data_IF_969781037814
#
_entry.id   IF_969781037814
#
_cell.length_a   1.000
_cell.length_b   1.000
_cell.length_c   1.000
_cell.angle_alpha   90.00
_cell.angle_beta   90.00
_cell.angle_gamma   90.00
#
_symmetry.space_group_name_H-M   'P 1'
#
loop_
_entity.id
_entity.type
_entity.pdbx_description
1 polymer ?
#
# COMPACT_ATOMS: atom_id res chain seq x y z
N UNK A 1 -17.69 37.14 74.39
CA UNK A 1 -17.66 38.48 73.47
C UNK A 1 -18.25 38.14 72.37
N UNK A 2 -19.76 37.72 71.88
CA UNK A 2 -20.21 38.47 71.31
C UNK A 2 -19.71 39.37 70.12
N UNK A 3 -19.89 39.55 68.91
CA UNK A 3 -21.19 39.04 68.19
C UNK A 3 -21.94 40.65 68.12
N UNK A 4 -21.88 41.24 66.53
CA UNK A 4 -22.63 42.29 66.45
C UNK A 4 -22.43 43.64 65.94
N UNK A 5 -22.80 44.63 65.27
CA UNK A 5 -22.95 44.62 63.93
C UNK A 5 -23.77 46.12 63.41
N UNK A 6 -23.11 46.42 62.01
CA UNK A 6 -23.92 47.46 61.02
C UNK A 6 -23.81 49.23 61.67
N UNK A 7 -23.64 49.81 61.05
CA UNK A 7 -24.48 50.68 60.13
C UNK A 7 -23.58 52.31 59.51
N UNK A 8 -23.53 52.52 58.31
CA UNK A 8 -23.08 54.03 57.72
C UNK A 8 -23.07 55.04 57.96
N UNK A 9 -22.28 55.62 57.88
CA UNK A 9 -22.72 56.99 57.13
C UNK A 9 -21.44 58.34 56.90
N UNK A 10 -21.43 58.49 55.73
CA UNK A 10 -20.95 60.01 55.32
C UNK A 10 -19.52 60.56 56.15
N UNK A 11 -18.78 60.97 55.44
CA UNK A 11 -18.63 62.02 55.46
C UNK A 11 -17.33 62.77 54.44
N UNK A 12 -17.75 63.68 53.53
CA UNK A 12 -16.64 64.33 52.88
C UNK A 12 -17.18 64.87 51.23
N UNK A 13 -17.50 65.84 50.40
CA UNK A 13 -17.46 67.29 51.15
C UNK A 13 -17.87 68.39 50.53
N UNK A 14 -18.46 69.04 50.25
CA UNK A 14 -19.68 69.84 49.78
C UNK A 14 -18.68 71.17 49.20
N UNK A 15 -18.48 71.41 47.68
CA UNK A 15 -17.83 72.33 47.29
C UNK A 15 -19.07 72.82 46.01
N UNK A 16 -19.73 73.44 47.18
CA UNK A 16 -21.02 74.70 46.52
C UNK A 16 -20.33 75.48 45.33
N UNK A 17 -19.87 74.98 44.01
CA UNK A 17 -20.15 76.27 42.98
C UNK A 17 -21.45 76.55 42.22
N UNK A 18 -21.96 77.55 42.90
CA UNK A 18 -23.10 78.24 41.64
C UNK A 18 -22.85 77.61 40.31
N UNK A 19 -23.68 77.03 40.02
CA UNK A 19 -23.78 76.17 38.58
C UNK A 19 -25.11 77.71 38.20
N UNK A 20 -24.54 78.84 37.62
CA UNK A 20 -25.49 79.37 36.51
C UNK A 20 -26.55 78.31 36.07
N UNK A 21 -28.00 77.89 36.18
CA UNK A 21 -28.22 77.04 35.28
C UNK A 21 -29.01 77.51 33.47
N UNK A 22 -27.56 76.68 33.31
CA UNK A 22 -27.61 76.77 31.54
C UNK A 22 -28.36 75.83 31.46
N UNK A 23 -29.18 75.46 29.93
CA UNK A 23 -29.63 74.63 29.61
C UNK A 23 -28.29 73.95 29.16
N UNK A 24 -28.62 72.20 29.75
CA UNK A 24 -27.39 71.41 28.93
C UNK A 24 -27.91 70.11 27.75
N UNK A 25 -27.55 69.92 27.10
CA UNK A 25 -27.95 68.93 26.56
C UNK A 25 -27.43 67.68 26.83
N UNK A 26 -28.09 66.52 27.21
CA UNK A 26 -27.68 65.00 27.74
C UNK A 26 -27.76 64.67 26.71
N UNK A 27 -26.74 64.20 26.09
CA UNK A 27 -26.67 62.92 24.71
C UNK A 27 -26.79 61.51 25.47
N UNK A 28 -27.71 60.81 25.28
CA UNK A 28 -27.50 58.83 26.01
C UNK A 28 -27.64 58.09 24.24
N UNK A 29 -26.52 56.96 24.68
CA UNK A 29 -26.95 55.97 24.09
C UNK A 29 -27.25 54.76 24.52
N UNK A 30 -28.37 54.42 23.96
CA UNK A 30 -29.17 53.27 24.74
C UNK A 30 -28.65 52.17 24.92
N UNK A 31 -26.89 51.48 24.14
CA UNK A 31 -26.72 50.62 23.75
C UNK A 31 -25.42 50.07 24.73
N UNK A 32 -24.62 51.26 25.35
CA UNK A 32 -23.14 51.10 25.61
C UNK A 32 -22.94 51.00 27.49
N UNK A 33 -22.28 49.92 27.33
CA UNK A 33 -21.86 49.93 28.93
C UNK A 33 -20.60 50.85 29.28
N UNK A 34 -21.07 52.19 30.17
CA UNK A 34 -20.15 52.25 30.41
C UNK A 34 -18.76 53.70 30.19
N UNK A 35 -18.93 53.65 28.59
CA UNK A 35 -17.71 53.97 28.19
C UNK A 35 -17.56 55.46 27.20
N UNK A 36 -19.18 55.94 26.92
CA UNK A 36 -19.29 56.42 25.67
C UNK A 36 -19.47 58.13 25.83
N UNK A 37 -18.81 58.78 27.05
CA UNK A 37 -19.61 60.00 26.35
C UNK A 37 -18.51 60.37 27.40
N UNK A 38 -16.80 61.62 26.85
CA UNK A 38 -15.83 62.48 27.38
C UNK A 38 -16.83 63.96 27.12
N UNK A 39 -17.52 64.23 27.83
CA UNK A 39 -17.64 65.92 27.78
C UNK A 39 -16.53 66.38 28.08
N UNK A 40 -15.95 67.97 26.97
CA UNK A 40 -15.48 68.39 27.36
C UNK A 40 -16.28 69.90 27.89
N UNK A 41 -15.80 70.28 28.59
CA UNK A 41 -16.71 71.28 29.22
C UNK A 41 -15.86 72.51 29.84
N UNK A 42 -15.93 74.01 28.91
CA UNK A 42 -16.50 75.26 29.71
C UNK A 42 -16.32 76.38 28.14
N UNK A 43 -17.42 77.34 28.50
CA UNK A 43 -18.32 78.15 27.43
C UNK A 43 -17.90 78.37 26.07
N UNK A 44 -19.40 78.70 25.66
CA UNK A 44 -19.09 79.19 24.24
C UNK A 44 -18.24 78.48 23.08
N UNK A 45 -17.95 77.04 23.25
CA UNK A 45 -17.28 77.02 22.64
C UNK A 45 -17.78 75.38 21.77
N UNK A 46 -17.41 74.66 20.93
CA UNK A 46 -17.45 73.45 20.19
C UNK A 46 -16.98 71.96 21.19
N UNK A 47 -18.23 71.36 21.72
CA UNK A 47 -17.80 70.14 22.12
C UNK A 47 -17.81 68.52 21.12
N UNK A 48 -16.72 68.10 21.31
CA UNK A 48 -16.66 66.91 20.46
C UNK A 48 -16.91 65.58 21.49
N UNK A 49 -18.11 64.50 21.12
CA UNK A 49 -18.21 62.97 21.35
C UNK A 49 -18.19 62.28 20.81
N UNK A 50 -17.35 61.09 21.21
CA UNK A 50 -17.64 59.98 20.68
C UNK A 50 -18.45 58.49 20.95
N UNK A 51 -19.39 58.13 20.43
CA UNK A 51 -20.02 57.20 20.13
C UNK A 51 -19.63 55.65 19.73
N UNK A 52 -19.51 54.81 20.38
CA UNK A 52 -19.59 53.35 20.17
C UNK A 52 -20.98 52.85 19.23
N UNK A 53 -22.01 53.13 19.94
CA UNK A 53 -23.61 52.64 19.80
C UNK A 53 -23.65 53.53 18.25
N UNK A 54 -24.90 52.61 17.70
CA UNK A 54 -25.43 53.96 16.32
C UNK A 54 -26.77 54.37 16.70
N UNK A 55 -26.97 54.03 17.53
CA UNK A 55 -28.60 55.30 18.47
C UNK A 55 -27.97 56.15 19.23
N UNK A 56 -28.74 57.33 19.36
CA UNK A 56 -28.56 58.81 20.00
C UNK A 56 -30.07 58.79 20.06
N UNK A 57 -29.87 59.05 21.68
CA UNK A 57 -31.56 59.87 21.98
C UNK A 57 -30.44 61.11 22.48
N UNK A 58 -30.96 62.67 22.34
CA UNK A 58 -30.92 63.78 22.84
C UNK A 58 -32.05 64.66 23.69
N UNK A 59 -31.31 64.23 24.70
CA UNK A 59 -32.75 65.47 25.87
C UNK A 59 -32.32 66.72 26.01
N UNK A 60 -33.00 67.58 25.94
CA UNK A 60 -33.12 68.77 26.46
C UNK A 60 -33.58 69.16 28.02
N UNK A 61 -33.03 69.55 28.97
CA UNK A 61 -33.29 70.37 29.83
C UNK A 61 -33.07 71.58 30.36
N UNK A 62 -34.56 72.31 30.25
CA UNK A 62 -34.60 73.54 31.06
C UNK A 62 -35.26 73.77 32.38
N UNK A 63 -34.08 74.20 33.03
CA UNK A 63 -34.13 74.63 34.08
C UNK A 63 -34.85 76.11 34.28
N UNK A 64 -35.57 76.42 34.11
CA UNK A 64 -36.43 78.10 33.62
C UNK A 64 -37.48 78.10 33.32
N UNK A 65 -38.10 77.51 32.24
CA UNK A 65 -39.31 76.98 31.66
C UNK A 65 -39.72 78.49 30.96
N UNK A 66 -38.86 78.94 30.43
CA UNK A 66 -38.83 80.26 29.13
C UNK A 66 -37.99 80.44 28.33
N UNK A 67 -37.18 79.75 27.82
CA UNK A 67 -36.58 79.76 26.84
C UNK A 67 -36.94 78.23 25.91
N UNK A 68 -37.21 78.50 24.74
CA UNK A 68 -37.28 77.54 23.88
C UNK A 68 -36.20 77.46 23.08
N UNK A 69 -35.37 76.53 22.36
CA UNK A 69 -33.95 76.01 22.10
C UNK A 69 -34.81 75.11 20.71
N UNK A 70 -33.64 75.46 19.78
CA UNK A 70 -33.65 74.40 18.66
C UNK A 70 -32.70 74.06 18.38
N UNK A 71 -32.52 72.81 18.02
CA UNK A 71 -31.08 71.93 17.52
C UNK A 71 -31.48 72.06 15.44
N UNK A 72 -30.22 72.42 15.22
CA UNK A 72 -30.09 72.09 13.83
C UNK A 72 -29.01 70.97 13.49
N UNK A 73 -29.43 69.45 13.29
CA UNK A 73 -28.47 68.86 12.70
C UNK A 73 -28.24 68.99 11.38
N UNK A 74 -27.28 68.49 10.86
CA UNK A 74 -26.12 68.66 10.01
C UNK A 74 -25.54 67.22 9.66
N UNK A 75 -25.91 66.07 9.26
CA UNK A 75 -25.17 65.25 8.36
C UNK A 75 -23.97 65.46 7.33
N UNK A 76 -22.63 65.82 7.59
CA UNK A 76 -22.13 66.11 6.88
C UNK A 76 -21.32 65.01 6.04
N UNK A 77 -21.91 65.13 4.74
CA UNK A 77 -21.29 63.97 3.71
C UNK A 77 -22.70 63.14 3.69
N UNK A 78 -23.88 63.17 2.93
CA UNK A 78 -24.87 62.58 2.08
C UNK A 78 -25.46 63.64 1.70
N UNK A 79 -25.66 63.44 -0.01
CA UNK A 79 -26.80 64.04 -0.87
C UNK A 79 -28.00 63.09 -0.73
N UNK A 80 -29.33 64.07 -0.75
CA UNK A 80 -30.42 62.95 -0.51
C UNK A 80 -31.09 62.62 0.43
N UNK A 81 -32.22 62.88 1.48
CA UNK A 81 -33.16 63.70 0.68
C UNK A 81 -33.57 64.86 1.73
N UNK A 82 -34.62 65.13 1.05
CA UNK A 82 -35.12 66.77 1.10
C UNK A 82 -35.97 66.94 3.16
N UNK A 83 -35.40 68.03 3.39
CA UNK A 83 -36.27 68.39 4.78
C UNK A 83 -36.07 67.54 6.14
N UNK A 84 -35.54 68.24 7.18
CA UNK A 84 -35.17 68.31 8.55
C UNK A 84 -34.87 69.46 9.37
N UNK A 85 -35.45 70.69 8.86
CA UNK A 85 -35.39 71.82 9.07
C UNK A 85 -36.52 71.63 10.34
N UNK A 86 -36.80 70.71 11.30
CA UNK A 86 -37.83 70.94 12.31
C UNK A 86 -37.79 71.92 13.43
N UNK A 87 -38.58 72.65 14.00
CA UNK A 87 -38.86 73.56 15.13
C UNK A 87 -39.29 72.54 16.21
N UNK A 88 -38.87 72.28 17.05
CA UNK A 88 -39.75 71.22 18.17
C UNK A 88 -39.30 71.67 19.43
N UNK A 89 -40.48 71.66 20.58
CA UNK A 89 -40.67 72.14 21.99
C UNK A 89 -40.59 71.20 22.60
N UNK A 90 -40.02 69.65 22.11
CA UNK A 90 -40.74 68.64 23.05
C UNK A 90 -39.75 67.49 22.65
N UNK A 91 -39.31 66.30 23.54
CA UNK A 91 -37.90 65.52 23.36
C UNK A 91 -38.00 64.71 21.82
N UNK A 92 -36.69 64.74 22.06
CA UNK A 92 -36.45 64.15 20.53
C UNK A 92 -36.38 62.11 20.48
N UNK A 93 -36.62 62.01 19.05
CA UNK A 93 -36.86 60.38 18.70
C UNK A 93 -35.05 60.16 18.63
N UNK A 94 -35.23 58.62 18.16
CA UNK A 94 -33.53 58.17 18.50
C UNK A 94 -33.10 58.37 17.27
N UNK A 95 -32.11 58.81 17.17
CA UNK A 95 -30.64 59.25 15.86
C UNK A 95 -30.25 58.03 15.29
N UNK A 96 -30.33 57.77 14.22
CA UNK A 96 -28.75 56.23 14.06
C UNK A 96 -27.69 57.23 13.24
N UNK A 97 -26.64 56.82 14.24
CA UNK A 97 -25.55 57.46 13.37
C UNK A 97 -24.23 56.09 12.54
N UNK A 98 -24.09 55.88 11.18
CA UNK A 98 -23.41 54.91 10.94
C UNK A 98 -21.80 55.27 11.17
N UNK A 99 -21.22 54.04 11.17
CA UNK A 99 -19.88 53.89 11.57
C UNK A 99 -18.74 54.64 10.64
N UNK A 100 -17.89 55.82 11.57
CA UNK A 100 -17.09 56.58 10.19
C UNK A 100 -17.68 57.34 10.08
N UNK A 101 -18.94 58.12 10.35
CA UNK A 101 -19.72 59.48 10.21
C UNK A 101 -19.52 59.99 11.63
N UNK A 102 -19.68 61.35 11.06
CA UNK A 102 -19.96 62.67 11.96
C UNK A 102 -21.24 63.22 12.17
N UNK A 103 -21.73 63.35 13.37
CA UNK A 103 -23.21 64.57 13.10
C UNK A 103 -22.72 65.44 14.01
N UNK A 104 -23.17 66.97 13.12
CA UNK A 104 -22.76 67.85 14.06
C UNK A 104 -23.81 68.71 14.80
N UNK A 105 -24.58 69.05 15.52
CA UNK A 105 -25.46 69.58 16.28
C UNK A 105 -25.20 71.07 16.80
N UNK A 106 -26.11 71.93 16.22
CA UNK A 106 -26.01 73.24 16.49
C UNK A 106 -26.93 73.71 17.40
N UNK A 107 -26.34 74.30 18.76
CA UNK A 107 -27.52 74.88 19.64
C UNK A 107 -28.18 76.86 19.07
N UNK A 108 -29.21 77.25 19.33
CA UNK A 108 -29.68 78.16 18.64
C UNK A 108 -30.27 78.77 19.60
N UNK A 109 -30.92 80.14 20.50
CA UNK A 109 -31.44 80.94 21.09
C UNK A 109 -32.68 80.92 20.39
N UNK A 110 -34.18 80.24 20.74
CA UNK A 110 -34.94 80.99 19.70
C UNK A 110 -35.68 82.12 19.74
N UNK A 111 -35.35 83.16 20.44
CA UNK A 111 -35.67 84.52 20.70
C UNK A 111 -34.77 85.59 19.74
N UNK A 112 -33.62 85.02 19.67
CA UNK A 112 -32.48 86.02 19.45
C UNK A 112 -31.60 85.34 18.20
N UNK A 113 -31.81 83.87 17.69
CA UNK A 113 -30.56 83.27 17.04
C UNK A 113 -29.97 83.38 17.03
N UNK A 114 -28.96 83.80 18.30
CA UNK A 114 -27.62 83.46 18.75
C UNK A 114 -27.39 82.30 19.05
N UNK A 115 -26.34 82.23 18.26
CA UNK A 115 -25.45 80.65 18.46
C UNK A 115 -25.00 80.17 20.25
N UNK A 116 -25.22 78.96 20.70
CA UNK A 116 -25.06 79.02 22.22
C UNK A 116 -23.95 78.10 22.20
N UNK A 117 -23.80 77.07 21.29
CA UNK A 117 -22.80 76.13 21.00
C UNK A 117 -23.32 74.57 20.07
N UNK A 118 -22.12 74.17 20.04
CA UNK A 118 -21.80 73.55 18.73
C UNK A 118 -21.67 71.75 19.40
N UNK A 119 -22.31 70.66 19.10
CA UNK A 119 -21.80 69.57 19.49
C UNK A 119 -21.55 68.68 18.40
N UNK A 120 -20.33 68.16 18.26
CA UNK A 120 -19.93 67.35 17.03
C UNK A 120 -19.88 65.52 17.90
N UNK A 121 -20.85 65.50 17.53
CA UNK A 121 -20.86 63.24 17.57
C UNK A 121 -20.16 62.89 16.44
N UNK A 122 -19.21 62.17 16.83
CA UNK A 122 -18.13 61.07 16.20
C UNK A 122 -18.35 59.37 16.30
N UNK A 123 -19.10 58.77 15.31
CA UNK A 123 -18.84 57.45 15.24
C UNK A 123 -17.56 56.83 15.08
N UNK A 124 -16.37 56.27 15.45
CA UNK A 124 -15.58 55.65 14.60
C UNK A 124 -16.13 54.33 14.56
N UNK A 125 -15.09 53.86 13.06
CA UNK A 125 -15.11 52.96 12.25
C UNK A 125 -13.97 51.50 12.84
N UNK A 126 -14.72 51.23 14.14
CA UNK A 126 -13.38 50.43 14.83
C UNK A 126 -13.80 48.53 13.82
N UNK A 127 -12.56 48.65 13.54
CA UNK A 127 -12.70 47.19 12.94
C UNK A 127 -11.45 46.00 13.56
N UNK A 128 -11.96 45.07 14.19
CA UNK A 128 -11.26 43.90 15.07
C UNK A 128 -9.48 43.97 13.97
N UNK A 129 -8.87 43.61 15.03
CA UNK A 129 -7.50 43.20 14.42
C UNK A 129 -7.27 41.48 14.94
N UNK A 130 -7.08 40.65 14.63
CA UNK A 130 -7.47 39.30 15.37
C UNK A 130 -5.93 38.76 15.02
N UNK A 131 -5.16 37.94 15.93
CA UNK A 131 -4.43 37.41 16.25
C UNK A 131 -4.79 36.28 16.10
N UNK A 132 -3.97 35.47 15.39
CA UNK A 132 -4.10 33.74 14.94
C UNK A 132 -2.67 32.86 15.70
N UNK A 133 -3.25 31.91 16.19
CA UNK A 133 -2.10 31.21 16.82
C UNK A 133 -2.29 29.57 16.29
N UNK A 134 -0.91 29.10 16.74
CA UNK A 134 -0.67 27.68 16.51
C UNK A 134 -1.19 27.13 17.88
N UNK A 135 -1.85 25.71 17.95
CA UNK A 135 -1.88 25.31 19.30
C UNK A 135 -1.06 24.54 19.82
N UNK A 136 -0.13 23.94 19.46
CA UNK A 136 1.58 23.50 19.84
C UNK A 136 1.95 24.65 20.94
N UNK A 137 1.97 24.12 22.16
CA UNK A 137 1.88 24.66 23.17
C UNK A 137 2.64 25.68 24.12
N UNK A 138 3.43 25.92 23.46
CA UNK A 138 4.31 27.46 23.38
C UNK A 138 4.50 28.47 22.35
N UNK A 139 3.45 28.40 20.95
CA UNK A 139 3.32 30.12 20.70
C UNK A 139 2.99 31.47 21.43
N UNK A 140 4.21 31.60 22.35
CA UNK A 140 4.12 32.94 22.96
C UNK A 140 3.77 34.10 21.67
N UNK A 141 3.94 33.92 19.99
CA UNK A 141 3.89 34.62 19.59
C UNK A 141 2.40 34.25 18.23
N UNK A 142 1.59 35.35 17.78
CA UNK A 142 1.07 34.82 16.64
C UNK A 142 1.64 34.78 15.25
N UNK A 143 1.28 34.08 14.66
CA UNK A 143 1.68 33.45 13.47
C UNK A 143 1.28 34.30 12.10
N UNK A 144 0.11 34.71 12.48
CA UNK A 144 -0.40 36.14 11.59
C UNK A 144 -1.58 36.88 12.12
N UNK A 145 -1.74 38.25 11.87
CA UNK A 145 -2.65 38.77 12.51
C UNK A 145 -3.13 39.95 11.25
N UNK A 146 -4.52 39.32 11.49
CA UNK A 146 -5.46 39.57 10.44
C UNK A 146 -6.05 40.96 10.79
N UNK A 147 -5.22 42.15 9.73
CA UNK A 147 -5.74 43.45 9.85
C UNK A 147 -6.24 43.88 8.83
N UNK A 148 -7.65 45.06 8.46
CA UNK A 148 -7.99 45.97 6.97
C UNK A 148 -6.67 46.63 6.98
N UNK A 149 -6.54 45.69 5.66
CA UNK A 149 -5.03 46.47 4.76
C UNK A 149 -5.66 46.75 3.41
N UNK A 150 -5.88 47.64 2.87
CA UNK A 150 -6.21 48.60 1.73
C UNK A 150 -7.22 47.55 0.41
N UNK A 151 -8.89 47.20 1.42
CA UNK A 151 -9.91 46.46 0.59
C UNK A 151 -9.79 45.14 -0.18
N UNK A 152 -8.00 44.37 0.45
CA UNK A 152 -7.68 43.28 -0.23
C UNK A 152 -7.94 42.49 0.90
N UNK A 153 -9.02 40.91 0.26
CA UNK A 153 -9.33 39.85 0.94
C UNK A 153 -7.82 39.14 1.17
N UNK A 154 -7.40 38.58 2.53
CA UNK A 154 -6.28 37.76 3.01
C UNK A 154 -7.10 36.53 2.65
N UNK A 155 -5.77 35.72 1.82
CA UNK A 155 -6.16 34.08 1.51
C UNK A 155 -4.98 33.75 2.35
N UNK A 156 -5.06 32.75 3.03
CA UNK A 156 -4.26 31.89 4.20
C UNK A 156 -4.51 30.73 4.02
N UNK A 157 -3.30 30.08 3.78
CA UNK A 157 -2.80 28.79 4.24
C UNK A 157 -3.00 27.64 5.39
N UNK A 158 -3.55 26.78 5.82
CA UNK A 158 -3.74 26.61 7.32
C UNK A 158 -3.58 25.02 6.76
N UNK A 159 -2.91 24.18 8.16
CA UNK A 159 -2.86 23.22 8.03
C UNK A 159 -4.37 22.48 9.29
N UNK A 160 -4.85 21.54 8.64
CA UNK A 160 -5.76 21.16 9.88
C UNK A 160 -5.90 20.54 11.45
N UNK A 161 -6.93 20.76 11.66
CA UNK A 161 -6.84 21.18 13.59
C UNK A 161 -7.56 22.21 13.81
N UNK A 162 -7.16 22.68 15.04
CA UNK A 162 -7.94 24.09 15.75
C UNK A 162 -7.30 24.99 15.35
N UNK A 163 -7.81 26.24 15.50
CA UNK A 163 -7.10 27.71 14.72
C UNK A 163 -7.84 28.47 16.56
N UNK A 164 -6.30 28.91 17.00
CA UNK A 164 -6.78 29.89 18.64
C UNK A 164 -6.35 31.54 17.87
N UNK A 165 -7.68 32.02 18.12
CA UNK A 165 -7.88 33.65 17.57
C UNK A 165 -8.15 34.05 18.64
N UNK A 166 -7.22 35.49 18.82
CA UNK A 166 -7.10 36.75 19.38
C UNK A 166 -7.47 37.89 19.26
N UNK A 167 -8.72 38.63 19.86
CA UNK A 167 -8.68 40.33 19.79
C UNK A 167 -7.67 40.64 20.02
N UNK A 168 -6.80 41.74 19.49
CA UNK A 168 -5.70 42.63 19.58
C UNK A 168 -6.62 43.93 20.17
N UNK A 169 -6.32 44.20 21.76
CA UNK A 169 -7.33 45.53 22.14
C UNK A 169 -6.44 46.41 22.28
N UNK A 170 -7.04 47.79 21.85
CA UNK A 170 -6.13 49.37 21.75
C UNK A 170 -7.09 50.06 22.85
N UNK A 171 -6.39 51.03 23.27
CA UNK A 171 -7.49 52.07 24.22
C UNK A 171 -8.36 52.29 23.59
N UNK A 172 -9.00 52.24 22.96
CA UNK A 172 -10.43 52.45 22.44
C UNK A 172 -11.31 51.38 22.15
N UNK A 173 -10.87 50.03 21.91
CA UNK A 173 -11.33 48.97 22.15
C UNK A 173 -11.46 48.50 23.18
N UNK A 174 -10.88 48.29 24.09
CA UNK A 174 -10.64 48.00 25.42
C UNK A 174 -11.71 47.83 26.25
N UNK A 175 -11.76 46.30 26.63
CA UNK A 175 -13.35 45.71 26.90
C UNK A 175 -14.63 45.46 25.99
N UNK A 176 -14.17 46.01 24.57
CA UNK A 176 -14.96 45.29 23.58
C UNK A 176 -15.07 43.76 23.23
N UNK A 177 -16.42 43.59 22.88
CA UNK A 177 -16.07 41.93 22.84
C UNK A 177 -15.94 41.46 21.19
N UNK A 178 -15.16 40.96 20.92
CA UNK A 178 -15.20 40.45 19.47
C UNK A 178 -15.97 38.94 19.07
N UNK A 179 -16.95 38.59 18.06
CA UNK A 179 -17.30 37.43 17.41
C UNK A 179 -16.71 37.11 15.98
N UNK A 180 -16.21 36.19 16.12
CA UNK A 180 -16.25 34.65 15.16
C UNK A 180 -17.00 34.44 14.58
N UNK A 181 -16.58 34.45 13.45
CA UNK A 181 -18.03 33.44 12.41
C UNK A 181 -16.99 32.74 11.45
N UNK A 182 -16.69 31.50 11.55
CA UNK A 182 -16.49 30.46 10.40
C UNK A 182 -17.11 29.73 9.66
N UNK A 183 -17.13 29.94 8.30
CA UNK A 183 -18.37 29.42 7.59
C UNK A 183 -17.46 28.60 6.63
N UNK A 184 -17.98 27.19 6.39
CA UNK A 184 -17.29 26.47 5.19
C UNK A 184 -17.86 27.16 3.99
N UNK A 185 -16.87 26.70 2.78
CA UNK A 185 -17.78 27.13 1.75
C UNK A 185 -18.63 26.50 0.77
N UNK A 186 -17.97 25.05 0.99
CA UNK A 186 -18.74 24.23 0.16
C UNK A 186 -20.00 23.30 1.13
N UNK A 187 -20.00 23.11 2.36
CA UNK A 187 -21.20 22.84 3.56
C UNK A 187 -21.95 23.40 3.75
N UNK A 188 -21.46 25.07 4.06
CA UNK A 188 -22.01 26.28 4.48
C UNK A 188 -22.29 25.60 6.15
N UNK A 189 -21.82 24.86 6.80
CA UNK A 189 -22.23 24.64 7.99
C UNK A 189 -20.96 26.13 8.74
N UNK A 190 -21.45 26.58 10.09
CA UNK A 190 -21.19 27.49 10.55
C UNK A 190 -20.74 27.08 11.93
N UNK A 191 -19.44 27.94 12.55
CA UNK A 191 -19.07 27.67 13.60
C UNK A 191 -19.17 29.06 14.09
N UNK A 192 -19.42 29.45 15.20
CA UNK A 192 -19.02 30.66 16.04
C UNK A 192 -18.16 31.04 17.13
N UNK A 193 -17.67 31.41 16.99
CA UNK A 193 -17.08 31.57 18.84
C UNK A 193 -17.01 33.21 19.01
N UNK A 194 -16.53 33.47 20.65
CA UNK A 194 -16.20 35.11 21.13
C UNK A 194 -15.21 34.91 21.92
N UNK A 195 -14.78 36.00 22.03
CA UNK A 195 -13.92 36.46 22.94
C UNK A 195 -14.16 37.99 23.14
N UNK A 196 -13.15 38.37 24.57
CA UNK A 196 -13.41 39.68 24.85
C UNK A 196 -11.35 40.26 25.06
N UNK A 197 -10.97 38.79 25.96
CA UNK A 197 -9.58 38.90 26.45
C UNK A 197 -8.90 37.56 26.17
N UNK A 198 -9.67 36.31 25.86
CA UNK A 198 -9.14 35.11 25.73
C UNK A 198 -8.83 34.73 24.18
N UNK A 199 -8.86 33.30 24.33
CA UNK A 199 -8.47 32.55 23.07
C UNK A 199 -9.80 32.50 22.76
N UNK A 200 -10.57 32.35 21.48
CA UNK A 200 -10.96 31.75 20.87
C UNK A 200 -10.74 30.83 19.64
N UNK A 201 -11.29 29.68 20.03
CA UNK A 201 -10.83 28.11 19.38
C UNK A 201 -12.15 27.96 18.35
N UNK A 202 -11.48 27.36 17.10
CA UNK A 202 -12.39 27.29 15.69
C UNK A 202 -11.67 25.72 15.02
N UNK A 203 -12.69 24.80 14.96
CA UNK A 203 -12.59 23.41 14.09
C UNK A 203 -12.19 23.87 12.78
N UNK A 204 -11.11 23.53 11.65
CA UNK A 204 -10.53 23.67 10.83
C UNK A 204 -10.91 21.67 10.22
N UNK A 205 -11.22 21.78 9.55
CA UNK A 205 -11.86 20.44 8.36
C UNK A 205 -10.73 20.46 7.58
N UNK A 206 -10.13 19.09 7.18
CA UNK A 206 -9.19 18.93 6.23
C UNK A 206 -9.40 19.26 4.66
N UNK A 207 -8.96 19.86 3.58
CA UNK A 207 -9.54 19.98 2.39
C UNK A 207 -10.57 20.34 2.31
N UNK A 208 -10.77 21.97 3.09
CA UNK A 208 -11.96 22.67 3.12
C UNK A 208 -11.19 24.32 2.86
N UNK A 209 -12.37 24.79 2.33
CA UNK A 209 -12.21 26.13 2.64
C UNK A 209 -12.95 27.00 3.24
N UNK A 210 -12.52 27.40 3.99
CA UNK A 210 -13.39 28.58 5.19
C UNK A 210 -13.36 30.02 4.62
N UNK A 211 -14.35 30.65 5.05
CA UNK A 211 -14.42 32.18 5.22
C UNK A 211 -14.45 32.78 6.75
N UNK A 212 -13.40 33.13 7.02
CA UNK A 212 -13.50 33.68 8.67
C UNK A 212 -13.58 34.90 8.74
N UNK A 213 -14.89 35.44 9.58
CA UNK A 213 -15.43 36.94 9.48
C UNK A 213 -15.03 37.52 11.21
N UNK A 214 -14.97 38.23 11.30
CA UNK A 214 -14.68 38.89 12.78
C UNK A 214 -15.50 40.28 12.98
N UNK A 215 -15.98 40.93 14.00
CA UNK A 215 -16.64 41.81 14.66
C UNK A 215 -17.22 41.90 15.57
N UNK A 216 -17.11 43.85 16.23
CA UNK A 216 -16.81 44.02 17.39
C UNK A 216 -19.10 43.56 17.97
N UNK A 217 -19.25 43.48 18.85
CA UNK A 217 -20.81 42.91 19.22
C UNK A 217 -21.26 44.31 19.09
N UNK A 218 -20.71 45.57 19.71
CA UNK A 218 -20.56 46.75 19.65
C UNK A 218 -21.07 47.67 18.43
N UNK A 219 -20.45 47.03 17.61
CA UNK A 219 -20.50 47.68 15.64
C UNK A 219 -19.99 46.38 15.13
N UNK A 220 -21.26 45.38 14.62
CA UNK A 220 -21.39 44.33 13.85
C UNK A 220 -21.16 44.70 12.23
N UNK A 221 -21.37 46.36 11.89
CA UNK A 221 -21.65 46.50 10.66
C UNK A 221 -20.33 46.72 10.19
N UNK A 222 -19.10 46.88 11.04
CA UNK A 222 -17.34 47.15 10.99
C UNK A 222 -16.69 45.65 11.00
N UNK A 223 -16.85 44.38 9.64
CA UNK A 223 -16.21 43.40 10.33
C UNK A 223 -14.55 43.41 9.00
N UNK A 224 -14.11 42.39 9.97
CA UNK A 224 -13.24 41.97 8.97
C UNK A 224 -13.33 40.58 8.59
N UNK A 225 -12.15 40.17 7.22
CA UNK A 225 -12.60 38.76 6.68
C UNK A 225 -11.58 38.45 6.08
N UNK A 226 -10.92 36.94 6.19
CA UNK A 226 -10.23 36.28 5.54
C UNK A 226 -10.40 34.82 4.67
N UNK A 227 -10.18 34.08 4.02
CA UNK A 227 -10.42 33.09 3.17
C UNK A 227 -9.40 31.83 4.03
N UNK A 228 -9.21 30.90 4.28
CA UNK A 228 -8.54 30.00 5.18
C UNK A 228 -8.61 28.83 3.77
N UNK A 229 -7.41 28.42 3.73
CA UNK A 229 -7.15 27.03 2.64
C UNK A 229 -6.81 26.21 3.58
N UNK A 230 -8.15 25.21 3.79
CA UNK A 230 -7.06 24.14 4.92
C UNK A 230 -6.21 22.96 3.91
N UNK A 231 -4.86 22.38 4.18
CA UNK A 231 -4.35 21.13 3.44
C UNK A 231 -4.75 19.97 3.85
N UNK A 232 -5.32 19.19 2.72
CA UNK A 232 -5.21 18.10 3.14
C UNK A 232 -4.32 16.88 4.29
N UNK A 233 -4.80 16.29 4.90
CA UNK A 233 -3.50 15.18 5.60
C UNK A 233 -3.14 14.55 4.92
N UNK A 234 -1.83 14.30 5.09
CA UNK A 234 -0.13 14.09 4.06
C UNK A 234 -0.75 12.33 3.35
N UNK A 235 -1.20 11.57 4.13
CA UNK A 235 -1.62 10.15 4.01
C UNK A 235 -3.18 10.17 3.08
N UNK A 236 -3.30 11.48 2.61
CA UNK A 236 -4.29 11.31 1.84
C UNK A 236 -4.23 12.32 0.38
N UNK A 237 -2.77 12.19 0.48
CA UNK A 237 -2.21 13.03 -0.62
C UNK A 237 -2.08 11.89 -2.10
N UNK A 238 -2.42 12.23 -3.20
CA UNK A 238 -2.01 11.32 -4.48
C UNK A 238 -0.55 11.01 -4.17
N UNK A 239 0.56 11.35 -3.68
CA UNK A 239 1.81 10.83 -3.33
C UNK A 239 1.61 9.50 -2.68
N UNK A 240 0.60 9.37 -1.48
CA UNK A 240 0.73 8.73 -0.59
C UNK A 240 -0.37 7.31 -1.04
N UNK A 241 -1.04 7.61 -1.98
CA UNK A 241 -1.42 6.40 -2.62
C UNK A 241 -0.70 5.78 -3.90
N UNK A 242 0.08 6.65 -4.13
CA UNK A 242 0.98 6.02 -4.99
C UNK A 242 2.13 5.05 -4.60
N UNK A 243 2.41 5.66 -3.29
CA UNK A 243 3.45 4.75 -2.23
C UNK A 243 3.08 3.44 -2.05
N UNK A 244 1.50 3.39 -1.30
CA UNK A 244 0.91 2.16 -1.47
C UNK A 244 0.69 1.50 -2.26
N UNK A 245 0.49 1.80 -3.96
CA UNK A 245 -0.09 0.93 -4.92
C UNK A 245 1.97 0.20 -5.28
N UNK A 246 2.83 1.23 -5.08
CA UNK A 246 4.11 0.83 -5.29
C UNK A 246 4.90 -0.47 -4.40
N UNK A 247 4.41 -0.26 -3.07
CA UNK A 247 4.59 -1.38 -2.26
C UNK A 247 3.94 -2.57 -2.22
N UNK A 248 2.45 -2.62 -3.04
CA UNK A 248 1.57 -3.52 -2.95
C UNK A 248 1.80 -4.55 -4.57
N UNK A 249 2.21 -3.52 -5.71
CA UNK A 249 3.36 -4.35 -6.55
C UNK A 249 4.50 -4.76 -6.49
N UNK A 250 5.35 -4.49 -5.37
CA UNK A 250 6.41 -4.97 -5.54
C UNK A 250 6.07 -6.32 -4.35
N UNK A 251 5.25 -6.46 -3.65
CA UNK A 251 4.54 -7.70 -2.90
C UNK A 251 4.60 -8.63 -3.53
N UNK A 252 3.72 -8.20 -4.39
CA UNK A 252 2.97 -9.25 -5.76
C UNK A 252 3.72 -9.78 -6.29
N UNK A 253 4.98 -8.98 -6.77
CA UNK A 253 6.20 -8.87 -7.66
C UNK A 253 7.32 -10.27 -6.88
N UNK A 254 7.29 -9.77 -5.66
CA UNK A 254 8.24 -10.69 -4.47
C UNK A 254 7.35 -12.10 -4.94
N UNK A 255 6.27 -12.49 -4.02
CA UNK A 255 5.28 -13.58 -4.17
C UNK A 255 5.51 -14.62 -5.32
N UNK A 256 5.38 -13.81 -6.66
CA UNK A 256 5.36 -14.54 -7.48
C UNK A 256 6.67 -14.97 -8.23
N UNK A 257 7.73 -14.64 -7.80
CA UNK A 257 9.25 -14.84 -8.04
C UNK A 257 9.70 -16.00 -7.11
N UNK A 258 9.46 -15.73 -5.89
CA UNK A 258 9.38 -16.78 -5.05
C UNK A 258 8.82 -18.21 -5.21
N UNK A 259 7.32 -18.13 -5.84
CA UNK A 259 6.59 -19.07 -6.11
C UNK A 259 7.18 -19.70 -7.32
N UNK A 260 7.64 -19.32 -8.27
CA UNK A 260 8.44 -19.52 -9.39
C UNK A 260 9.57 -20.25 -9.18
N UNK A 261 10.64 -19.96 -8.32
CA UNK A 261 12.09 -20.71 -7.80
C UNK A 261 11.64 -21.96 -6.93
N UNK A 262 10.54 -21.52 -6.30
CA UNK A 262 9.93 -23.06 -5.44
C UNK A 262 9.76 -24.04 -6.47
N UNK A 263 9.42 -24.21 -7.21
CA UNK A 263 8.85 -24.82 -8.26
C UNK A 263 9.55 -25.20 -9.27
N UNK A 264 10.46 -24.32 -10.00
CA UNK A 264 11.76 -25.20 -10.17
C UNK A 264 12.58 -26.33 -9.31
N UNK A 265 12.89 -25.56 -8.13
CA UNK A 265 13.40 -26.15 -6.98
C UNK A 265 12.93 -27.65 -6.71
N UNK A 266 11.44 -28.27 -7.21
CA UNK A 266 10.68 -28.99 -6.62
C UNK A 266 11.07 -29.98 -8.01
N UNK A 267 10.80 -29.35 -9.44
CA UNK A 267 11.15 -30.36 -10.44
C UNK A 267 12.61 -31.23 -10.23
N UNK A 268 13.50 -30.24 -10.24
CA UNK A 268 14.60 -30.68 -10.41
C UNK A 268 14.94 -31.80 -9.05
N UNK A 269 14.14 -31.65 -8.00
CA UNK A 269 14.37 -32.71 -6.50
C UNK A 269 13.79 -34.06 -7.42
N UNK A 270 12.71 -34.09 -7.71
CA UNK A 270 12.16 -35.04 -8.36
C UNK A 270 12.83 -35.93 -9.16
N UNK A 271 13.42 -35.23 -10.57
CA UNK A 271 14.22 -35.65 -11.14
C UNK A 271 15.34 -36.48 -11.18
N UNK A 272 16.54 -35.72 -9.70
CA UNK A 272 17.32 -36.30 -8.97
C UNK A 272 16.79 -37.68 -8.47
N UNK A 273 15.64 -37.51 -7.62
CA UNK A 273 15.03 -38.88 -6.93
C UNK A 273 14.50 -39.89 -8.18
N UNK A 274 14.39 -39.86 -9.31
CA UNK A 274 14.13 -40.97 -10.22
C UNK A 274 15.33 -41.13 -10.69
N UNK A 275 16.51 -40.31 -11.16
CA UNK A 275 17.71 -40.88 -11.23
C UNK A 275 18.05 -41.59 -10.29
N UNK A 276 18.21 -41.14 -9.24
CA UNK A 276 18.59 -42.28 -7.89
C UNK A 276 18.11 -44.02 -7.92
N UNK A 277 16.57 -43.47 -8.13
CA UNK A 277 16.10 -44.71 -7.91
C UNK A 277 16.00 -45.68 -9.34
N UNK A 278 16.66 -44.87 -10.52
CA UNK A 278 16.55 -45.99 -11.32
C UNK A 278 18.28 -46.58 -11.50
N UNK A 279 18.72 -45.90 -10.61
CA UNK A 279 20.54 -46.66 -10.39
C UNK A 279 20.50 -47.32 -8.99
N UNK A 280 19.60 -47.16 -8.39
CA UNK A 280 19.24 -48.04 -7.04
C UNK A 280 18.48 -49.31 -7.85
N UNK A 281 17.77 -49.24 -8.57
CA UNK A 281 17.25 -50.48 -9.01
C UNK A 281 18.11 -51.40 -10.17
N UNK A 282 19.17 -50.42 -10.69
CA UNK A 282 20.41 -51.12 -11.42
C UNK A 282 21.32 -52.15 -10.38
N UNK A 283 21.66 -51.54 -9.45
CA UNK A 283 22.21 -51.61 -8.30
C UNK A 283 22.31 -53.49 -8.08
N UNK A 284 20.77 -53.31 -7.76
CA UNK A 284 20.63 -54.86 -7.61
C UNK A 284 20.09 -56.09 -8.33
N UNK A 285 20.41 -55.96 -10.24
CA UNK A 285 20.59 -56.24 -10.94
C UNK A 285 22.06 -57.33 -11.33
N UNK A 286 22.86 -56.66 -10.79
CA UNK A 286 24.49 -56.87 -11.14
C UNK A 286 24.95 -58.21 -10.06
N UNK A 287 24.44 -58.10 -8.85
CA UNK A 287 24.71 -59.32 -8.25
C UNK A 287 24.59 -60.81 -8.32
N UNK A 288 23.28 -60.89 -8.86
CA UNK A 288 23.15 -62.27 -9.13
C UNK A 288 24.23 -62.80 -10.42
N UNK A 289 24.47 -62.14 -11.68
CA UNK A 289 25.21 -62.13 -12.71
C UNK A 289 26.50 -62.57 -11.97
N UNK A 290 27.13 -62.04 -10.97
CA UNK A 290 28.36 -62.51 -10.41
C UNK A 290 28.48 -63.85 -9.38
N UNK A 291 27.31 -63.90 -8.83
CA UNK A 291 27.31 -65.06 -7.89
C UNK A 291 27.21 -66.38 -9.32
N UNK A 292 26.34 -66.30 -10.40
CA UNK A 292 26.17 -66.72 -11.31
C UNK A 292 27.78 -67.25 -11.92
N UNK A 293 28.45 -66.17 -12.27
CA UNK A 293 29.80 -66.68 -12.98
C UNK A 293 30.39 -67.50 -12.37
N UNK A 294 30.32 -67.14 -10.90
CA UNK A 294 31.26 -67.55 -9.94
C UNK A 294 30.86 -69.24 -9.81
N UNK A 295 29.27 -69.94 -9.63
CA UNK A 295 28.94 -71.08 -9.90
C UNK A 295 29.71 -71.07 -11.15
N UNK A 296 29.13 -70.97 -12.44
CA UNK A 296 29.20 -71.40 -13.65
C UNK A 296 31.72 -72.05 -13.56
N UNK A 297 32.10 -71.37 -13.10
CA UNK A 297 33.66 -71.24 -12.97
C UNK A 297 33.59 -73.08 -12.10
N UNK A 298 33.50 -72.57 -10.98
CA UNK A 298 32.92 -73.93 -10.10
C UNK A 298 32.71 -75.26 -10.60
N UNK A 299 31.75 -75.13 -11.36
CA UNK A 299 30.76 -76.43 -12.15
C UNK A 299 32.05 -77.13 -13.39
N UNK A 300 32.89 -76.10 -14.36
CA UNK A 300 34.20 -76.52 -14.61
C UNK A 300 35.14 -76.99 -14.45
N UNK A 301 35.76 -76.25 -13.65
CA UNK A 301 36.57 -76.64 -12.42
C UNK A 301 36.02 -78.02 -11.87
N UNK A 302 34.89 -78.13 -11.46
CA UNK A 302 34.61 -79.65 -10.67
C UNK A 302 34.41 -80.82 -12.22
N UNK A 303 34.75 -80.22 -13.29
CA UNK A 303 33.99 -81.02 -14.18
C UNK A 303 35.78 -81.48 -15.18
N UNK A 304 36.72 -81.18 -14.78
CA UNK A 304 38.30 -81.11 -15.03
C UNK A 304 38.78 -80.23 -16.05
N UNK A 305 37.59 -79.31 -16.81
CA UNK A 305 37.89 -78.40 -18.44
C UNK A 305 38.84 -77.28 -17.25
N UNK A 306 39.90 -77.53 -16.91
CA UNK A 306 40.63 -76.47 -16.03
C UNK A 306 41.41 -74.98 -16.92
N UNK A 307 41.24 -75.57 -18.32
CA UNK A 307 41.71 -73.96 -19.43
C UNK A 307 40.45 -73.65 -19.69
N UNK A 308 39.59 -74.12 -19.64
CA UNK A 308 37.99 -73.56 -20.13
C UNK A 308 37.68 -72.56 -19.32
N UNK A 309 37.95 -73.04 -17.74
CA UNK A 309 37.66 -71.57 -16.21
C UNK A 309 38.83 -70.94 -16.44
N UNK A 310 39.69 -70.98 -16.62
CA UNK A 310 40.94 -69.82 -16.66
C UNK A 310 40.34 -68.58 -17.64
N UNK A 311 39.89 -69.54 -19.03
CA UNK A 311 39.49 -68.50 -20.06
C UNK A 311 38.08 -67.98 -19.97
N UNK A 312 37.21 -68.69 -19.04
CA UNK A 312 36.31 -68.19 -18.20
C UNK A 312 36.31 -67.27 -17.64
N UNK A 313 37.34 -67.46 -16.64
CA UNK A 313 38.01 -65.92 -15.60
C UNK A 313 38.40 -64.81 -16.08
N UNK A 314 39.32 -65.02 -17.01
CA UNK A 314 39.84 -63.66 -17.91
C UNK A 314 38.81 -63.13 -18.76
N UNK A 315 37.79 -64.01 -19.70
CA UNK A 315 36.76 -62.82 -20.23
C UNK A 315 35.90 -62.36 -18.93
N UNK A 316 35.26 -62.67 -18.03
CA UNK A 316 34.70 -62.36 -17.16
C UNK A 316 34.95 -61.55 -16.02
N UNK A 317 36.33 -61.50 -15.80
CA UNK A 317 36.99 -60.30 -14.98
C UNK A 317 37.39 -59.24 -15.99
N UNK A 318 37.39 -58.95 -17.07
CA UNK A 318 37.50 -58.15 -18.67
C UNK A 318 35.96 -57.48 -18.06
N UNK A 319 35.28 -58.17 -18.53
CA UNK A 319 33.48 -57.53 -18.22
C UNK A 319 33.10 -57.30 -16.90
N UNK A 320 33.45 -57.84 -15.68
CA UNK A 320 32.83 -56.99 -14.86
C UNK A 320 34.00 -55.91 -14.75
N UNK A 321 35.24 -55.66 -15.05
CA UNK A 321 36.19 -54.12 -14.95
C UNK A 321 34.55 -53.17 -15.87
N UNK A 322 34.49 -53.48 -17.08
CA UNK A 322 33.73 -53.04 -18.04
C UNK A 322 32.66 -52.49 -17.27
N UNK A 323 32.01 -53.49 -16.52
CA UNK A 323 30.49 -53.27 -15.67
C UNK A 323 30.58 -51.83 -15.15
N UNK A 324 31.78 -52.44 -14.23
CA UNK A 324 32.00 -51.68 -12.97
C UNK A 324 32.12 -50.15 -12.88
N UNK A 325 33.19 -49.85 -13.95
CA UNK A 325 33.23 -48.49 -14.53
C UNK A 325 32.31 -47.72 -15.12
N UNK A 326 31.77 -48.48 -15.31
CA UNK A 326 30.17 -47.96 -16.12
C UNK A 326 28.88 -47.66 -15.35
N UNK A 327 28.80 -48.20 -14.24
CA UNK A 327 27.59 -48.61 -12.89
C UNK A 327 27.09 -47.01 -12.51
N UNK A 328 27.44 -46.11 -12.91
CA UNK A 328 27.35 -44.86 -12.59
C UNK A 328 26.39 -44.31 -13.18
N UNK A 329 26.42 -44.12 -14.45
CA UNK A 329 25.68 -43.38 -15.84
C UNK A 329 24.34 -44.07 -15.97
N UNK A 330 23.45 -42.92 -16.44
CA UNK A 330 22.24 -43.88 -16.17
C UNK A 330 21.60 -44.55 -17.82
N UNK A 331 22.55 -43.76 -18.89
CA UNK A 331 22.62 -43.90 -20.26
C UNK A 331 23.65 -44.79 -20.76
N UNK A 332 24.29 -45.28 -21.54
CA UNK A 332 25.43 -46.35 -22.54
C UNK A 332 24.82 -46.15 -23.66
N UNK A 333 25.87 -45.84 -24.91
CA UNK A 333 25.68 -46.05 -26.15
C UNK A 333 25.46 -47.53 -26.59
N UNK A 334 24.67 -47.80 -27.44
CA UNK A 334 24.06 -49.17 -27.94
C UNK A 334 24.99 -50.05 -28.26
N UNK A 335 26.31 -49.74 -28.40
CA UNK A 335 27.50 -50.33 -28.89
C UNK A 335 27.86 -50.90 -27.78
N UNK A 336 28.43 -50.40 -26.37
CA UNK A 336 28.78 -50.70 -25.67
C UNK A 336 28.05 -51.72 -24.70
N UNK A 337 26.18 -51.58 -24.87
CA UNK A 337 25.54 -52.07 -24.68
C UNK A 337 25.38 -54.29 -25.28
N UNK A 338 26.29 -53.29 -26.44
CA UNK A 338 25.48 -55.02 -27.12
C UNK A 338 27.42 -55.87 -27.04
N UNK A 339 28.01 -54.90 -26.63
CA UNK A 339 29.55 -55.80 -26.65
C UNK A 339 29.55 -56.10 -25.24
N UNK A 340 28.59 -55.74 -24.00
CA UNK A 340 28.71 -56.30 -22.78
C UNK A 340 27.65 -57.33 -22.82
N UNK A 341 26.60 -57.58 -23.84
CA UNK A 341 25.82 -58.32 -24.36
C UNK A 341 26.65 -59.66 -24.84
N UNK A 342 27.47 -59.63 -25.90
CA UNK A 342 28.11 -60.27 -26.63
C UNK A 342 29.33 -61.29 -26.16
N UNK A 343 29.95 -60.22 -24.82
CA UNK A 343 30.84 -60.97 -23.97
C UNK A 343 29.86 -61.72 -22.71
N UNK A 344 28.14 -61.45 -22.16
CA UNK A 344 27.82 -62.67 -21.82
C UNK A 344 27.54 -64.31 -22.60
N UNK A 345 27.02 -63.67 -23.64
CA UNK A 345 26.47 -64.98 -24.16
C UNK A 345 27.62 -65.67 -24.67
N UNK A 346 29.01 -65.17 -25.18
CA UNK A 346 30.24 -66.21 -24.91
C UNK A 346 30.41 -67.16 -23.71
N UNK A 347 30.03 -65.89 -22.68
CA UNK A 347 30.76 -66.78 -21.31
C UNK A 347 29.65 -67.79 -21.02
N UNK A 348 28.16 -67.52 -21.36
CA UNK A 348 26.97 -68.50 -21.18
C UNK A 348 27.21 -70.07 -22.43
N UNK A 349 27.47 -69.21 -23.16
CA UNK A 349 27.66 -70.45 -24.75
C UNK A 349 28.87 -72.07 -24.23
N UNK A 350 29.94 -71.21 -23.11
CA UNK A 350 31.36 -72.06 -22.75
C UNK A 350 30.48 -73.00 -21.55
N UNK A 351 29.33 -72.62 -21.26
CA UNK A 351 28.62 -73.68 -20.02
C UNK A 351 27.00 -74.46 -20.64
N UNK A 352 26.57 -73.52 -21.50
CA UNK A 352 25.55 -74.39 -22.14
C UNK A 352 25.90 -74.51 -23.52
N UNK A 353 26.28 -75.52 -24.19
CA UNK A 353 26.66 -75.70 -25.51
C UNK A 353 25.18 -75.39 -26.28
N UNK A 354 25.01 -73.97 -26.89
CA UNK A 354 23.94 -73.15 -27.72
C UNK A 354 24.82 -72.77 -29.03
N UNK A 355 23.92 -72.50 -30.12
CA UNK A 355 24.70 -71.26 -31.39
C UNK A 355 23.85 -69.92 -30.91
N UNK A 356 24.49 -68.88 -31.24
CA UNK A 356 23.52 -67.57 -31.18
C UNK A 356 24.42 -66.83 -32.55
N UNK A 357 23.99 -65.61 -32.61
CA UNK A 357 23.74 -64.75 -33.35
C UNK A 357 23.29 -63.29 -33.06
N UNK A 358 24.18 -62.32 -33.71
CA UNK A 358 23.92 -60.59 -33.04
C UNK A 358 24.22 -60.00 -34.35
N UNK A 359 22.92 -59.37 -35.06
CA UNK A 359 22.57 -58.97 -35.99
C UNK A 359 22.18 -57.47 -35.81
N UNK A 360 23.35 -56.59 -36.43
CA UNK A 360 22.54 -55.36 -36.21
C UNK A 360 22.35 -54.75 -37.71
N UNK A 361 21.32 -53.92 -37.75
CA UNK A 361 20.94 -53.06 -38.80
C UNK A 361 21.93 -51.90 -39.43
N UNK A 362 22.17 -51.99 -40.98
CA UNK A 362 23.17 -50.80 -41.35
C UNK A 362 22.82 -49.21 -40.69
N UNK A 363 21.57 -49.01 -41.02
CA UNK A 363 20.97 -47.56 -40.65
C UNK A 363 20.93 -47.44 -38.82
N UNK A 364 21.05 -48.13 -38.36
CA UNK A 364 21.42 -47.96 -37.08
C UNK A 364 22.62 -47.47 -36.80
N UNK A 365 23.22 -45.85 -35.79
CA UNK A 365 23.87 -45.21 -35.47
C UNK A 365 24.23 -45.81 -34.08
N UNK A 366 24.89 -47.16 -33.93
CA UNK A 366 25.14 -47.61 -32.41
C UNK A 366 26.02 -46.38 -31.37
N UNK A 367 27.13 -46.20 -32.17
CA UNK A 367 27.89 -45.57 -31.44
C UNK A 367 27.10 -43.91 -30.79
N UNK A 368 25.53 -43.30 -31.46
CA UNK A 368 25.34 -41.73 -31.50
C UNK A 368 24.29 -42.15 -30.14
N UNK A 369 23.50 -43.61 -30.71
CA UNK A 369 22.30 -44.00 -29.79
C UNK A 369 22.69 -44.08 -28.12
N UNK A 370 22.25 -43.76 -27.05
CA UNK A 370 22.50 -44.27 -26.05
C UNK A 370 20.85 -44.55 -25.56
N UNK A 371 21.15 -45.86 -24.79
CA UNK A 371 20.42 -46.84 -24.35
C UNK A 371 20.30 -46.61 -22.57
N UNK A 372 19.35 -47.22 -22.00
CA UNK A 372 19.80 -47.72 -20.88
C UNK A 372 20.57 -48.90 -20.29
N UNK A 373 21.77 -48.22 -19.51
CA UNK A 373 22.41 -49.18 -19.23
C UNK A 373 22.44 -50.73 -18.82
N UNK A 374 22.16 -51.60 -18.89
CA UNK A 374 22.03 -53.10 -18.77
C UNK A 374 20.66 -53.79 -19.14
N UNK A 375 20.19 -52.46 -19.50
CA UNK A 375 18.41 -53.25 -20.00
C UNK A 375 18.75 -54.66 -20.85
N UNK A 376 19.29 -55.11 -21.39
CA UNK A 376 19.36 -55.87 -22.27
C UNK A 376 19.73 -57.55 -21.16
N UNK A 377 20.59 -57.13 -20.65
CA UNK A 377 21.31 -58.32 -19.98
C UNK A 377 19.96 -59.24 -19.20
N UNK A 378 18.74 -58.58 -18.73
CA UNK A 378 17.99 -59.89 -17.74
C UNK A 378 17.35 -60.26 -18.89
N UNK A 379 17.06 -59.84 -19.83
CA UNK A 379 16.34 -60.45 -21.16
C UNK A 379 17.15 -61.64 -21.75
N UNK A 380 18.42 -61.45 -22.05
CA UNK A 380 19.26 -62.48 -22.40
C UNK A 380 19.40 -63.25 -21.27
N UNK A 381 19.47 -63.11 -20.19
CA UNK A 381 19.91 -64.06 -19.19
C UNK A 381 18.57 -64.91 -19.21
N UNK A 382 17.39 -64.40 -19.48
CA UNK A 382 16.29 -65.68 -18.98
C UNK A 382 15.75 -66.04 -20.57
N UNK A 383 16.56 -66.09 -21.81
CA UNK A 383 16.51 -66.50 -22.92
C UNK A 383 17.67 -67.75 -22.83
N UNK A 384 18.61 -67.44 -22.42
CA UNK A 384 19.63 -68.75 -22.12
C UNK A 384 19.50 -69.71 -21.25
N UNK A 385 18.79 -69.14 -19.81
CA UNK A 385 18.93 -70.28 -19.00
C UNK A 385 17.53 -70.94 -18.58
N UNK A 386 16.72 -70.16 -18.84
CA UNK A 386 15.42 -70.74 -18.84
C UNK A 386 14.95 -71.31 -20.11
N UNK A 387 15.26 -70.80 -21.19
CA UNK A 387 15.04 -71.09 -22.78
C UNK A 387 15.88 -72.02 -23.16
N UNK A 388 16.97 -72.20 -23.39
CA UNK A 388 17.91 -72.49 -23.75
C UNK A 388 19.04 -73.69 -23.05
N UNK A 389 18.70 -73.69 -22.04
CA UNK A 389 20.00 -74.74 -20.81
C UNK A 389 19.75 -76.35 -20.82
N UNK A 390 18.21 -76.54 -21.72
CA UNK A 390 18.01 -78.20 -21.54
C UNK A 390 18.03 -77.99 -23.22
N UNK A 391 18.52 -77.53 -24.01
CA UNK A 391 18.45 -78.21 -25.62
C UNK A 391 19.48 -78.30 -26.18
N UNK A 392 21.04 -78.05 -25.72
CA UNK A 392 21.85 -78.46 -26.01
C UNK A 392 22.12 -77.76 -27.05
N UNK A 393 22.72 -78.74 -28.26
CA UNK A 393 23.31 -77.63 -29.46
C UNK A 393 22.22 -77.41 -30.31
N UNK A 394 21.04 -77.95 -30.46
CA UNK A 394 19.79 -77.79 -30.51
C UNK A 394 19.45 -76.44 -30.32
N UNK A 395 19.86 -75.50 -29.28
CA UNK A 395 19.61 -74.28 -28.55
C UNK A 395 20.06 -73.27 -29.75
N UNK A 396 19.11 -72.16 -30.01
CA UNK A 396 19.37 -70.88 -30.85
C UNK A 396 18.77 -69.65 -30.37
N UNK A 397 19.86 -68.95 -29.81
CA UNK A 397 19.67 -67.52 -30.23
C UNK A 397 19.74 -66.23 -30.72
N UNK A 398 18.68 -65.81 -31.20
CA UNK A 398 19.01 -64.47 -32.39
C UNK A 398 18.93 -63.38 -31.97
N UNK A 399 19.90 -62.36 -31.72
CA UNK A 399 19.41 -61.09 -31.60
C UNK A 399 19.72 -60.31 -32.28
N UNK A 400 18.53 -59.50 -32.98
CA UNK A 400 18.37 -58.13 -34.14
C UNK A 400 18.08 -56.91 -33.50
N UNK A 401 18.76 -56.18 -34.08
CA UNK A 401 18.43 -54.44 -33.72
C UNK A 401 18.09 -54.19 -35.02
N UNK A 402 16.87 -53.38 -35.54
CA UNK A 402 16.21 -53.08 -36.66
C UNK A 402 15.84 -51.52 -36.02
N UNK A 403 15.80 -51.04 -37.76
CA UNK A 403 14.78 -49.61 -37.64
C UNK A 403 13.65 -50.11 -37.50
N UNK A 404 12.40 -49.37 -37.26
CA UNK A 404 11.28 -49.78 -37.41
C UNK A 404 10.12 -48.32 -38.96
N UNK A 405 9.30 -48.59 -39.24
CA UNK A 405 8.56 -48.34 -39.90
C UNK A 405 8.09 -46.78 -39.35
N UNK A 406 8.29 -46.34 -37.57
CA UNK A 406 7.52 -45.23 -37.08
C UNK A 406 9.40 -44.90 -37.22
N UNK A 407 9.09 -43.08 -37.34
CA UNK A 407 9.83 -42.18 -37.35
C UNK A 407 10.44 -41.90 -35.99
N UNK A 408 12.21 -42.43 -35.74
CA UNK A 408 13.13 -42.38 -35.04
C UNK A 408 13.01 -43.47 -33.96
N UNK A 409 12.26 -44.62 -34.64
CA UNK A 409 11.79 -45.77 -33.31
C UNK A 409 12.55 -46.82 -34.22
N UNK A 410 13.58 -48.13 -33.14
CA UNK A 410 14.18 -49.06 -33.60
C UNK A 410 13.41 -50.12 -32.60
N UNK A 411 14.26 -51.18 -33.21
CA UNK A 411 13.36 -52.69 -32.18
C UNK A 411 14.70 -53.67 -31.82
N UNK A 412 14.73 -53.94 -30.71
CA UNK A 412 15.54 -54.95 -30.52
C UNK A 412 15.41 -56.58 -30.11
N UNK A 413 14.80 -57.22 -31.06
CA UNK A 413 14.40 -58.49 -30.54
C UNK A 413 15.18 -59.10 -30.01
N UNK A 414 15.02 -60.35 -29.27
CA UNK A 414 15.42 -61.11 -28.67
C UNK A 414 14.82 -62.43 -28.85
N UNK A 415 15.47 -63.77 -29.69
CA UNK A 415 14.81 -64.90 -30.33
C UNK A 415 15.22 -66.20 -29.69
N UNK A 416 14.85 -66.87 -28.70
CA UNK A 416 14.99 -68.08 -28.70
C UNK A 416 14.27 -69.10 -29.79
N UNK A 417 14.59 -70.48 -29.38
CA UNK A 417 13.92 -71.73 -29.75
C UNK A 417 13.44 -72.40 -28.62
N UNK A 418 13.56 -71.89 -27.43
CA UNK A 418 13.29 -72.76 -26.10
C UNK A 418 11.66 -72.11 -25.77
N UNK A 419 11.58 -72.72 -24.46
CA UNK A 419 10.56 -72.49 -23.62
C UNK A 419 10.79 -71.18 -22.69
N UNK A 420 9.90 -70.53 -22.85
CA UNK A 420 9.47 -69.03 -21.79
C UNK A 420 8.55 -69.87 -20.45
N UNK A 421 9.73 -69.70 -19.40
CA UNK A 421 9.49 -70.26 -18.09
C UNK A 421 8.65 -68.63 -17.06
N UNK A 422 7.57 -68.48 -17.23
CA UNK A 422 6.93 -67.30 -16.27
C UNK A 422 7.22 -67.73 -15.00
N UNK A 423 7.98 -68.06 -13.87
CA UNK A 423 7.64 -68.04 -13.01
C UNK A 423 7.48 -66.85 -12.37
N UNK A 424 6.58 -66.96 -10.88
CA UNK A 424 6.17 -65.60 -10.39
C UNK A 424 7.52 -64.99 -9.66
N UNK A 425 8.78 -65.74 -9.61
CA UNK A 425 9.92 -64.86 -8.56
C UNK A 425 11.12 -64.76 -9.42
N UNK A 426 11.10 -64.47 -10.45
CA UNK A 426 12.51 -64.01 -11.60
C UNK A 426 12.39 -62.67 -11.63
N UNK A 427 12.98 -62.58 -10.35
CA UNK A 427 13.52 -61.15 -9.90
C UNK A 427 13.89 -59.98 -11.40
N UNK A 428 14.68 -61.20 -12.32
CA UNK A 428 14.89 -59.93 -13.49
C UNK A 428 14.17 -59.52 -13.95
N UNK A 429 12.79 -60.03 -14.12
CA UNK A 429 12.19 -59.18 -15.62
C UNK A 429 10.89 -58.23 -15.01
N UNK A 430 10.62 -58.26 -13.54
CA UNK A 430 9.98 -57.44 -13.02
C UNK A 430 10.52 -56.20 -12.66
N UNK A 431 12.70 -56.07 -12.73
CA UNK A 431 13.47 -55.33 -12.41
C UNK A 431 13.51 -54.47 -13.65
N UNK A 432 13.03 -55.29 -14.61
CA UNK A 432 13.54 -54.94 -15.93
C UNK A 432 12.37 -54.05 -16.71
N UNK A 433 11.21 -54.51 -15.94
CA UNK A 433 9.62 -53.58 -16.07
C UNK A 433 9.76 -52.34 -15.18
N UNK A 434 10.56 -52.57 -13.96
CA UNK A 434 10.45 -51.32 -13.18
C UNK A 434 11.37 -50.29 -13.49
N UNK A 435 12.40 -50.91 -14.39
CA UNK A 435 13.92 -49.75 -14.63
C UNK A 435 13.25 -49.01 -16.22
N UNK A 436 12.22 -49.83 -17.10
CA UNK A 436 11.66 -49.38 -18.11
C UNK A 436 10.65 -48.23 -17.35
N UNK A 437 9.60 -48.64 -16.89
CA UNK A 437 8.66 -47.64 -15.93
C UNK A 437 9.47 -46.24 -15.73
N UNK A 438 10.57 -46.33 -14.70
CA UNK A 438 11.80 -45.05 -14.48
C UNK A 438 12.44 -44.38 -15.59
N UNK A 439 12.52 -45.56 -16.22
CA UNK A 439 13.28 -44.20 -17.54
C UNK A 439 12.56 -44.19 -18.28
N UNK A 440 10.98 -43.95 -18.46
CA UNK A 440 10.18 -43.45 -19.06
C UNK A 440 9.67 -42.43 -18.56
N UNK A 441 9.50 -42.51 -17.46
CA UNK A 441 9.22 -41.00 -16.32
C UNK A 441 10.62 -40.41 -16.36
N UNK A 442 11.31 -40.54 -16.68
CA UNK A 442 13.06 -39.86 -16.71
C UNK A 442 12.92 -39.35 -17.92
N UNK A 443 12.54 -39.38 -18.95
CA UNK A 443 12.36 -38.94 -20.53
C UNK A 443 11.51 -38.90 -20.92
N UNK A 444 11.22 -37.28 -21.64
CA UNK A 444 9.90 -36.84 -21.72
C UNK A 444 9.62 -37.10 -23.10
N UNK A 445 10.46 -36.99 -23.86
CA UNK A 445 10.22 -37.43 -25.66
C UNK A 445 10.24 -38.71 -26.06
N UNK A 446 10.76 -39.26 -25.62
CA UNK A 446 11.32 -41.00 -26.03
C UNK A 446 10.43 -41.98 -24.83
N UNK A 447 9.89 -42.91 -25.31
CA UNK A 447 9.59 -44.06 -24.52
C UNK A 447 9.91 -46.05 -24.72
N UNK A 448 10.26 -46.36 -23.88
CA UNK A 448 10.66 -47.88 -23.99
C UNK A 448 9.27 -48.83 -23.86
N UNK A 449 9.32 -49.56 -24.78
CA UNK A 449 8.06 -50.99 -24.72
C UNK A 449 8.55 -52.34 -24.68
N UNK A 450 8.34 -53.22 -23.80
CA UNK A 450 8.43 -54.74 -23.71
C UNK A 450 7.82 -55.65 -23.89
N UNK A 451 7.86 -56.06 -25.05
CA UNK A 451 6.63 -57.72 -25.53
C UNK A 451 7.47 -58.39 -25.63
N UNK A 452 6.37 -59.73 -25.06
CA UNK A 452 7.25 -61.09 -25.29
C UNK A 452 6.40 -61.75 -25.98
N UNK A 453 6.57 -62.26 -26.90
CA UNK A 453 6.27 -63.07 -28.20
C UNK A 453 5.66 -64.61 -27.73
N UNK A 454 5.04 -65.63 -27.34
CA UNK A 454 5.22 -66.90 -27.37
C UNK A 454 4.53 -67.71 -28.13
N UNK A 455 5.72 -68.31 -29.38
CA UNK A 455 5.36 -69.05 -30.34
C UNK A 455 5.37 -70.35 -30.06
N UNK A 456 6.54 -71.21 -31.22
CA UNK A 456 7.56 -72.36 -31.08
C UNK A 456 8.73 -71.76 -30.49
N UNK A 457 8.73 -71.13 -29.26
CA UNK A 457 9.37 -70.46 -28.96
C UNK A 457 9.12 -69.32 -28.69
N UNK A 458 10.40 -68.36 -27.88
CA UNK A 458 10.29 -67.05 -27.26
C UNK A 458 10.79 -66.23 -28.09
N UNK A 459 10.09 -64.81 -28.34
CA UNK A 459 10.68 -63.65 -29.11
C UNK A 459 10.17 -62.72 -28.01
N UNK A 460 11.56 -61.92 -27.37
CA UNK A 460 11.32 -60.22 -26.71
C UNK A 460 11.40 -59.42 -27.24
N UNK A 461 10.68 -58.37 -27.74
CA UNK A 461 10.85 -57.18 -28.83
C UNK A 461 10.76 -55.89 -27.26
N UNK A 462 11.88 -55.48 -27.26
CA UNK A 462 12.31 -54.34 -26.94
C UNK A 462 12.33 -52.78 -27.65
N UNK A 463 11.02 -52.15 -27.92
CA UNK A 463 10.89 -51.36 -28.99
C UNK A 463 11.01 -50.10 -28.00
N UNK A 464 12.47 -48.80 -28.98
CA UNK A 464 12.53 -47.46 -28.34
C UNK A 464 12.11 -46.40 -28.80
N UNK A 465 10.76 -45.91 -28.64
CA UNK A 465 9.87 -45.11 -29.94
C UNK A 465 10.54 -43.45 -29.30
N UNK A 466 11.02 -43.10 -30.65
CA UNK A 466 11.35 -41.58 -30.74
C UNK A 466 12.79 -41.91 -29.74
N UNK A 467 13.51 -42.00 -30.16
CA UNK A 467 14.81 -42.79 -29.71
C UNK A 467 16.33 -42.08 -30.51
N UNK A 468 15.92 -42.22 -31.92
CA UNK A 468 17.03 -41.85 -32.48
C UNK A 468 17.76 -40.89 -32.91
N UNK A 469 16.85 -39.69 -32.58
CA UNK A 469 17.10 -38.30 -33.41
C UNK A 469 17.58 -37.05 -31.78
N UNK A 470 18.04 -37.77 -31.01
CA UNK A 470 18.92 -36.64 -30.09
C UNK A 470 20.01 -36.78 -29.45
#
# INVERSE_FOLDING_TARGET
MLLLTIVASFQAGFAQQQTVDLPYIRISTDDISTNGIKTGRKGGGVVTLYTVGGYLKIYMTDTSGKTSYWVNSRPFHQEVDREANQSATSAYGSLYLDPGRQLTIDINETKSGAFLAKYIVKRPRLIPEVAFYHQDRDSVNAFYNLRQRNDRVEKLSMAPGTLDLKAIQTPETKGMEVQYFLVNDRTKEQQSATSTTGFATLDLEPNAVYRLSAYYTDQNESMVYAYLFVKPYWYKSTVAYINYALVIIGLIFFAVVRSFKLRIRSSQKENKQLEQSAIRLRSQLNPHFTFNALSSVQGLMNTGRIEEANTYLEEFGSLLRKTLVKSNEVFNSLDQELEMMRAYIRLEALRFNFKWEIQVSGDIDRSGIEIPTLILQPLIENAIKHGLSSLGDEGQLLVSCVGTDEKDTFAILIKDNGTWIERETGYGLSLTADLIKAVNELKTDGRISLQVLKTTGTTVILTFHNWMNN
#
